data_IF_238379505302
#
_entry.id   IF_238379505302
#
_cell.length_a   1.000
_cell.length_b   1.000
_cell.length_c   1.000
_cell.angle_alpha   90.00
_cell.angle_beta   90.00
_cell.angle_gamma   90.00
#
_symmetry.space_group_name_H-M   'P 1'
#
loop_
_entity.id
_entity.type
_entity.pdbx_description
1 polymer ?
#
# COMPACT_ATOMS: atom_id res chain seq x y z
N UNK A 1 2.96 19.64 5.81
CA UNK A 1 3.48 19.10 4.39
C UNK A 1 2.63 18.38 3.66
N UNK A 2 2.05 18.26 2.32
CA UNK A 2 2.20 16.81 1.75
C UNK A 2 3.28 15.86 2.40
N UNK A 3 3.26 14.48 3.02
CA UNK A 3 4.18 13.41 3.43
C UNK A 3 4.37 13.30 2.04
N UNK A 4 5.54 13.53 1.27
CA UNK A 4 6.02 13.48 0.29
C UNK A 4 6.80 11.63 0.43
N UNK A 5 6.03 10.40 1.08
CA UNK A 5 6.35 9.24 1.54
C UNK A 5 7.22 8.74 0.69
N UNK A 6 7.42 9.10 -0.38
CA UNK A 6 8.39 8.56 -1.49
C UNK A 6 9.74 9.38 -1.65
N UNK A 7 10.28 9.98 -0.46
CA UNK A 7 11.71 10.30 -0.84
C UNK A 7 12.37 8.97 -0.12
N UNK A 8 12.85 7.99 -0.92
CA UNK A 8 13.67 6.91 -0.53
C UNK A 8 14.88 7.58 -0.31
N UNK A 9 15.64 6.47 0.51
CA UNK A 9 17.18 7.07 0.38
C UNK A 9 17.61 6.97 -1.38
N UNK A 10 18.95 7.87 -1.34
CA UNK A 10 19.32 7.60 -2.93
C UNK A 10 19.68 6.23 -3.40
N UNK A 11 19.26 6.33 -4.39
CA UNK A 11 19.62 4.89 -5.48
C UNK A 11 21.40 3.99 -4.75
N UNK A 12 21.11 3.23 -4.78
CA UNK A 12 22.52 2.58 -4.57
C UNK A 12 22.49 2.06 -6.32
N UNK A 13 23.87 2.09 -6.96
CA UNK A 13 24.01 2.35 -8.22
C UNK A 13 23.36 0.96 -8.46
N UNK A 14 22.48 1.16 -10.19
CA UNK A 14 21.73 0.10 -10.29
C UNK A 14 22.68 -0.94 -11.02
N UNK A 15 22.20 -2.28 -10.97
CA UNK A 15 22.96 -3.03 -11.74
C UNK A 15 22.56 -3.53 -13.19
N UNK A 16 22.79 -2.97 -14.18
CA UNK A 16 23.13 -3.41 -15.31
C UNK A 16 21.31 -4.87 -15.65
N UNK A 17 21.69 -6.02 -14.96
CA UNK A 17 20.90 -6.64 -14.94
C UNK A 17 19.50 -6.62 -14.61
N UNK A 18 19.68 -5.23 -13.97
CA UNK A 18 17.95 -4.57 -13.59
C UNK A 18 17.34 -4.29 -15.13
N UNK A 19 18.03 -4.27 -15.83
CA UNK A 19 17.31 -3.10 -17.24
C UNK A 19 16.41 -3.88 -17.75
N UNK A 20 15.64 -4.87 -17.50
CA UNK A 20 14.67 -5.50 -18.00
C UNK A 20 13.50 -4.67 -18.75
N UNK A 21 12.61 -5.05 -18.96
CA UNK A 21 11.24 -4.58 -19.77
C UNK A 21 10.49 -3.91 -18.74
N UNK A 22 9.62 -2.74 -18.61
CA UNK A 22 8.79 -2.11 -17.60
C UNK A 22 7.72 -3.39 -17.24
N UNK A 23 7.98 -3.95 -15.77
CA UNK A 23 7.23 -4.36 -15.05
C UNK A 23 5.80 -4.09 -15.17
N UNK A 24 4.70 -4.93 -15.90
CA UNK A 24 3.27 -4.51 -15.59
C UNK A 24 2.44 -5.06 -14.47
N UNK A 25 1.08 -4.28 -14.17
CA UNK A 25 0.58 -5.16 -13.08
C UNK A 25 -0.09 -6.74 -13.41
N UNK A 26 -0.02 -7.12 -14.48
CA UNK A 26 0.08 -8.27 -14.78
C UNK A 26 1.15 -9.25 -14.55
N UNK A 27 2.70 -8.50 -14.36
CA UNK A 27 3.90 -9.45 -14.46
C UNK A 27 4.33 -9.77 -12.63
N UNK A 28 3.60 -8.60 -12.09
CA UNK A 28 3.10 -8.68 -10.57
C UNK A 28 2.16 -9.63 -9.89
N UNK A 29 1.10 -9.84 -10.90
CA UNK A 29 -0.03 -10.77 -10.52
C UNK A 29 0.41 -12.32 -10.91
N UNK A 30 1.39 -12.39 -11.65
CA UNK A 30 1.54 -13.97 -12.39
C UNK A 30 2.90 -13.93 -11.20
N UNK A 31 3.80 -13.26 -10.94
CA UNK A 31 4.76 -13.43 -10.03
C UNK A 31 4.58 -14.08 -8.98
N UNK A 32 3.36 -13.22 -8.00
CA UNK A 32 2.74 -13.93 -6.93
C UNK A 32 2.08 -14.96 -7.02
N UNK A 33 1.70 -15.35 -8.01
CA UNK A 33 0.59 -16.68 -8.39
C UNK A 33 -0.67 -16.47 -8.12
N UNK A 34 -1.33 -15.45 -8.44
CA UNK A 34 -2.59 -14.94 -8.31
C UNK A 34 -2.98 -14.67 -9.56
N UNK A 35 -2.40 -14.63 -10.70
CA UNK A 35 -2.15 -15.22 -12.05
C UNK A 35 -1.66 -15.87 -12.89
N UNK A 36 -2.34 -16.98 -13.89
CA UNK A 36 -1.38 -17.86 -14.40
C UNK A 36 -0.63 -17.20 -15.43
N UNK A 37 0.66 -17.54 -16.00
CA UNK A 37 1.35 -16.96 -17.31
C UNK A 37 0.73 -17.62 -18.38
N UNK A 38 0.51 -16.34 -19.44
CA UNK A 38 0.16 -17.28 -20.80
C UNK A 38 1.53 -18.08 -21.74
N UNK A 39 2.99 -17.69 -20.92
CA UNK A 39 3.79 -18.21 -21.16
C UNK A 39 3.86 -19.68 -21.16
N UNK A 40 4.83 -21.08 -20.92
CA UNK A 40 5.06 -21.99 -20.80
C UNK A 40 6.29 -22.12 -19.86
N UNK A 41 6.99 -21.55 -20.65
CA UNK A 41 8.00 -21.43 -19.80
C UNK A 41 8.39 -20.81 -18.49
N UNK A 42 7.22 -19.73 -18.06
CA UNK A 42 6.95 -19.04 -16.88
C UNK A 42 6.09 -19.75 -16.24
N UNK A 43 5.29 -20.51 -16.38
CA UNK A 43 4.38 -21.54 -15.87
C UNK A 43 5.28 -22.49 -15.01
N UNK A 44 6.22 -23.06 -15.80
CA UNK A 44 6.98 -24.00 -15.70
C UNK A 44 8.14 -23.54 -14.05
N UNK A 45 8.42 -22.35 -14.70
CA UNK A 45 9.54 -21.19 -13.68
C UNK A 45 8.84 -21.33 -12.06
N UNK A 46 7.62 -20.99 -12.23
CA UNK A 46 6.67 -20.70 -11.38
C UNK A 46 5.99 -21.61 -10.23
N UNK A 47 5.76 -22.87 -10.90
CA UNK A 47 5.14 -23.70 -10.26
C UNK A 47 6.77 -24.58 -9.62
N UNK A 48 7.81 -24.30 -9.86
CA UNK A 48 9.11 -24.92 -9.24
C UNK A 48 10.01 -23.80 -7.93
N UNK A 49 9.23 -22.34 -8.14
CA UNK A 49 9.52 -21.21 -7.53
C UNK A 49 8.83 -21.08 -5.90
N UNK A 50 10.09 -21.35 -5.27
CA UNK A 50 10.34 -21.31 -3.71
C UNK A 50 10.13 -19.95 -3.51
N UNK A 51 9.31 -19.77 -2.04
CA UNK A 51 8.82 -18.43 -1.51
C UNK A 51 9.92 -17.48 -1.35
N UNK A 52 11.31 -17.59 -1.14
CA UNK A 52 12.62 -16.90 -1.36
C UNK A 52 12.63 -16.43 -2.64
N UNK A 53 13.02 -17.12 -3.95
CA UNK A 53 13.08 -17.00 -5.19
C UNK A 53 11.91 -15.95 -5.50
N UNK A 54 10.52 -16.05 -4.88
CA UNK A 54 9.64 -15.51 -5.44
C UNK A 54 9.69 -14.17 -4.80
N UNK A 55 10.32 -13.59 -3.41
CA UNK A 55 10.50 -12.33 -2.73
C UNK A 55 11.55 -11.76 -3.62
N UNK A 56 12.69 -12.30 -3.51
CA UNK A 56 13.81 -11.90 -4.88
C UNK A 56 13.16 -11.34 -6.03
N UNK A 57 12.36 -12.03 -6.78
CA UNK A 57 11.95 -12.05 -8.14
C UNK A 57 10.88 -10.55 -7.55
N UNK A 58 9.99 -10.57 -6.78
CA UNK A 58 9.09 -9.50 -6.76
C UNK A 58 9.50 -7.92 -6.57
N UNK A 59 10.20 -8.49 -5.45
CA UNK A 59 11.12 -7.21 -4.10
C UNK A 59 12.46 -6.65 -5.13
N UNK A 60 12.88 -7.19 -5.21
CA UNK A 60 14.65 -7.91 -5.48
C UNK A 60 14.68 -7.06 -7.06
N UNK A 61 13.73 -7.64 -7.82
CA UNK A 61 13.52 -7.13 -9.45
C UNK A 61 12.63 -6.47 -10.23
N UNK A 62 11.18 -6.96 -9.68
CA UNK A 62 10.26 -5.88 -10.55
C UNK A 62 10.02 -4.43 -9.77
N UNK A 63 9.88 -4.85 -8.65
CA UNK A 63 9.56 -3.62 -7.39
C UNK A 63 10.98 -2.33 -7.42
N UNK A 64 12.09 -2.80 -7.74
CA UNK A 64 13.45 -1.88 -8.21
C UNK A 64 13.32 -1.44 -9.32
N UNK A 65 12.67 -2.60 -10.42
CA UNK A 65 12.89 -1.69 -11.72
C UNK A 65 11.42 -0.90 -11.90
N UNK A 66 10.20 -1.12 -11.11
CA UNK A 66 9.47 -0.04 -11.45
C UNK A 66 9.69 1.03 -10.43
N UNK A 67 10.46 1.07 -9.51
CA UNK A 67 11.29 2.51 -8.88
C UNK A 67 11.66 3.16 -10.09
N UNK A 68 12.50 2.73 -10.76
CA UNK A 68 13.07 3.69 -12.10
C UNK A 68 11.95 4.91 -12.53
N UNK A 69 11.16 4.09 -13.03
CA UNK A 69 10.08 4.64 -13.69
C UNK A 69 9.80 6.43 -13.23
N UNK A 70 9.17 7.44 -13.86
CA UNK A 70 7.82 8.13 -13.27
C UNK A 70 7.48 7.69 -12.45
N UNK A 71 7.20 8.49 -11.27
CA UNK A 71 5.83 8.71 -10.17
C UNK A 71 4.75 8.01 -11.01
N UNK A 72 4.12 8.47 -11.96
CA UNK A 72 2.87 8.83 -12.49
C UNK A 72 2.49 7.49 -12.85
N UNK A 73 3.98 6.86 -13.77
CA UNK A 73 3.75 5.47 -14.67
C UNK A 73 3.76 4.06 -13.30
N UNK A 74 4.38 4.30 -12.66
CA UNK A 74 4.41 3.60 -11.38
C UNK A 74 2.76 3.82 -10.63
N UNK A 75 2.08 4.75 -10.34
CA UNK A 75 1.05 4.49 -9.81
C UNK A 75 -0.18 4.34 -10.90
N UNK A 76 0.06 4.39 -12.27
CA UNK A 76 -0.87 3.77 -13.51
C UNK A 76 -0.68 1.88 -13.27
N UNK A 77 0.51 1.13 -12.87
CA UNK A 77 0.81 -0.14 -12.82
C UNK A 77 -0.11 -0.13 -11.25
N UNK A 78 0.60 -0.12 -10.31
CA UNK A 78 -0.28 -0.65 -9.01
C UNK A 78 -1.47 0.20 -8.93
N UNK A 79 -2.07 0.89 -9.38
CA UNK A 79 -3.49 0.87 -9.52
C UNK A 79 -4.26 -0.09 -10.27
N UNK A 80 -3.80 -0.02 -11.10
CA UNK A 80 -4.52 -1.76 -12.08
C UNK A 80 -4.10 -2.58 -11.06
N UNK A 81 -3.08 -3.20 -10.44
CA UNK A 81 -2.80 -4.08 -9.89
C UNK A 81 -3.89 -4.25 -8.69
N UNK A 82 -3.60 -3.28 -7.94
CA UNK A 82 -4.95 -3.02 -6.56
C UNK A 82 -6.09 -3.02 -6.92
N UNK A 83 -6.44 -2.78 -8.20
CA UNK A 83 -7.92 -2.63 -8.52
C UNK A 83 -8.44 -4.02 -8.74
N UNK A 84 -7.39 -4.65 -9.76
CA UNK A 84 -8.00 -6.14 -9.85
C UNK A 84 -7.14 -7.56 -9.25
N UNK A 85 -5.89 -6.85 -8.14
CA UNK A 85 -5.53 -8.32 -7.91
C UNK A 85 -5.91 -8.29 -6.58
N UNK A 86 -6.24 -7.07 -6.03
CA UNK A 86 -6.33 -6.87 -4.17
C UNK A 86 -6.49 -8.42 -3.50
N UNK A 87 -7.83 -8.85 -3.87
CA UNK A 87 -9.06 -9.83 -3.05
C UNK A 87 -7.66 -11.14 -3.22
N UNK A 88 -7.36 -11.23 -4.54
CA UNK A 88 -6.09 -12.39 -4.23
C UNK A 88 -5.13 -12.38 -3.40
N UNK A 89 -4.56 -10.90 -4.03
CA UNK A 89 -3.00 -10.55 -2.60
C UNK A 89 -3.84 -10.72 -1.28
N UNK A 90 -4.67 -10.46 -0.99
CA UNK A 90 -5.40 -10.39 0.17
C UNK A 90 -5.27 -11.98 1.19
N UNK A 91 -6.26 -13.01 -0.06
CA UNK A 91 -6.50 -14.30 -0.02
C UNK A 91 -4.97 -15.24 0.48
N UNK A 92 -3.64 -14.51 -0.31
CA UNK A 92 -2.63 -15.77 -0.49
C UNK A 92 -1.80 -14.87 0.52
N UNK A 93 -2.25 -13.35 1.37
CA UNK A 93 -1.59 -12.58 2.53
C UNK A 93 -2.42 -13.62 3.34
N UNK A 94 -3.74 -13.66 3.86
CA UNK A 94 -4.06 -14.32 4.98
C UNK A 94 -3.59 -15.70 5.63
N UNK A 95 -3.72 -15.94 4.01
CA UNK A 95 -3.34 -17.67 4.23
C UNK A 95 -1.14 -18.01 4.62
N UNK A 96 -0.44 -16.97 4.81
CA UNK A 96 1.20 -16.88 4.83
C UNK A 96 0.71 -16.30 6.50
N UNK A 97 1.53 -16.53 7.66
CA UNK A 97 1.88 -16.06 8.86
C UNK A 97 3.12 -15.87 8.77
N UNK A 98 3.81 -15.59 7.34
CA UNK A 98 5.14 -15.18 7.14
C UNK A 98 5.44 -13.85 7.22
N UNK A 99 5.82 -12.64 8.15
CA UNK A 99 5.90 -11.16 8.28
C UNK A 99 6.89 -11.13 7.08
N UNK A 100 7.68 -11.97 6.56
CA UNK A 100 8.66 -12.47 4.88
C UNK A 100 8.18 -12.23 4.15
N UNK A 101 6.76 -12.72 4.25
CA UNK A 101 6.43 -13.78 2.77
C UNK A 101 5.81 -12.58 1.79
N UNK A 102 6.22 -13.01 0.84
CA UNK A 102 6.18 -11.78 -0.35
C UNK A 102 4.99 -10.81 -1.06
N UNK A 103 3.70 -11.60 -0.02
CA UNK A 103 2.43 -11.00 0.30
C UNK A 103 2.52 -10.12 1.21
N UNK A 104 3.38 -10.03 2.21
CA UNK A 104 3.35 -9.12 3.21
C UNK A 104 3.78 -8.34 2.83
N UNK A 105 5.40 -8.35 1.99
CA UNK A 105 6.08 -7.30 1.44
C UNK A 105 5.97 -6.03 0.40
N UNK A 106 4.61 -7.06 -0.60
CA UNK A 106 3.90 -6.15 -1.49
C UNK A 106 2.72 -5.39 -0.63
N UNK A 107 2.12 -5.20 0.39
CA UNK A 107 0.84 -4.34 0.61
C UNK A 107 2.08 -3.21 1.07
N UNK A 108 2.73 -2.75 1.77
CA UNK A 108 3.21 -1.43 1.70
C UNK A 108 3.28 -0.57 0.23
N UNK A 109 3.70 -1.20 -0.42
CA UNK A 109 3.93 -0.57 -2.07
C UNK A 109 2.31 0.15 -2.27
N UNK A 110 1.01 -0.43 -1.94
CA UNK A 110 0.02 -0.71 -2.05
C UNK A 110 -0.84 0.21 -1.52
N UNK A 111 -0.75 0.45 -0.24
CA UNK A 111 -1.46 0.88 0.53
C UNK A 111 -1.86 2.80 0.39
N UNK A 112 -0.73 3.08 0.07
CA UNK A 112 -1.27 4.70 -0.47
C UNK A 112 -1.88 4.88 -1.88
N UNK A 113 -2.61 3.65 -2.33
CA UNK A 113 -3.33 3.86 -3.65
C UNK A 113 -4.56 3.76 -2.95
N UNK A 114 -5.27 4.72 -3.75
CA UNK A 114 -6.40 5.02 -3.81
C UNK A 114 -7.85 4.04 -4.06
N UNK A 115 -6.98 3.19 -4.43
CA UNK A 115 -8.13 1.72 -4.82
C UNK A 115 -7.97 0.97 -3.38
N UNK A 116 -6.89 1.01 -2.60
CA UNK A 116 -6.94 0.49 -1.70
C UNK A 116 -7.21 1.02 -0.26
N UNK A 117 -7.32 2.69 -0.68
CA UNK A 117 -7.94 2.99 0.76
C UNK A 117 -9.52 3.12 0.65
N UNK A 118 -10.18 2.82 -1.12
CA UNK A 118 -11.35 3.16 -1.17
C UNK A 118 -11.86 1.15 -0.55
N UNK A 119 -10.74 0.36 -0.55
CA UNK A 119 -10.82 -0.84 -0.24
C UNK A 119 -11.23 -0.79 1.06
N UNK A 120 -10.51 -1.03 1.66
CA UNK A 120 -10.34 -0.60 3.21
C UNK A 120 -11.33 0.25 3.97
N UNK A 121 -11.82 1.38 3.09
CA UNK A 121 -12.87 2.38 3.87
C UNK A 121 -14.25 1.37 3.15
N UNK A 122 -14.62 0.31 2.13
CA UNK A 122 -15.79 -0.25 1.90
C UNK A 122 -16.54 -1.18 2.84
N UNK A 123 -15.93 -1.30 3.81
CA UNK A 123 -16.43 -2.34 4.87
C UNK A 123 -16.48 -3.82 4.44
N UNK A 124 -15.75 -4.08 3.22
CA UNK A 124 -15.67 -5.29 2.77
C UNK A 124 -15.03 -6.94 3.62
N UNK A 125 -15.47 -7.40 4.01
CA UNK A 125 -15.13 -8.21 4.60
C UNK A 125 -13.64 -9.17 4.66
N UNK A 126 -12.74 -8.81 3.80
CA UNK A 126 -11.50 -9.41 3.38
C UNK A 126 -10.66 -8.12 3.92
N UNK A 127 -11.82 -6.94 3.68
CA UNK A 127 -10.33 -5.48 4.95
C UNK A 127 -10.89 -5.75 6.53
N UNK A 128 -11.48 -6.75 6.87
CA UNK A 128 -12.03 -6.53 8.03
C UNK A 128 -10.76 -7.16 8.62
N UNK A 129 -10.29 -6.63 9.83
CA UNK A 129 -8.69 -6.66 11.35
C UNK A 129 -7.84 -6.77 10.15
N UNK A 130 -7.53 -6.42 9.45
CA UNK A 130 -6.26 -5.75 8.47
C UNK A 130 -5.40 -5.62 9.34
N UNK A 131 -5.75 -4.22 9.92
CA UNK A 131 -4.03 -3.89 10.71
C UNK A 131 -3.63 -4.98 11.83
N UNK A 132 -4.96 -5.56 12.42
CA UNK A 132 -4.51 -6.44 13.41
C UNK A 132 -3.89 -7.34 13.13
N UNK A 133 -3.91 -8.08 12.26
CA UNK A 133 -3.72 -9.17 11.56
C UNK A 133 -1.86 -8.80 10.82
N UNK A 134 -1.74 -7.56 10.68
CA UNK A 134 -0.99 -7.39 10.58
C UNK A 134 0.29 -6.67 11.42
N UNK A 135 -0.43 -6.50 11.96
CA UNK A 135 0.44 -6.03 13.53
C UNK A 135 0.81 -7.21 14.20
N UNK A 136 -0.06 -8.40 14.36
CA UNK A 136 0.31 -9.70 15.02
C UNK A 136 1.39 -10.38 14.13
N UNK A 137 1.38 -9.78 12.72
CA UNK A 137 2.90 -10.93 12.12
C UNK A 137 3.89 -10.32 12.06
N UNK A 138 4.16 -8.42 12.26
CA UNK A 138 5.09 -7.56 12.04
C UNK A 138 5.85 -7.84 13.80
N UNK A 139 4.88 -8.09 15.09
CA UNK A 139 5.36 -8.67 16.06
C UNK A 139 6.17 -10.04 16.14
N UNK A 140 5.92 -10.83 15.23
CA UNK A 140 7.00 -11.97 14.99
C UNK A 140 7.70 -12.14 14.07
N UNK A 141 8.08 -10.94 13.54
CA UNK A 141 9.10 -10.63 12.48
C UNK A 141 10.87 -10.48 13.25
N UNK A 142 11.73 -11.14 12.56
CA UNK A 142 13.08 -11.36 13.38
C UNK A 142 13.94 -10.77 12.67
N UNK A 143 13.45 -9.88 11.75
CA UNK A 143 14.43 -8.49 11.29
C UNK A 143 15.33 -8.01 12.50
N UNK A 144 16.72 -8.15 11.18
CA UNK A 144 17.94 -7.28 12.67
C UNK A 144 19.17 -7.22 11.82
N UNK A 145 19.23 -7.58 10.91
CA UNK A 145 19.85 -7.27 9.83
C UNK A 145 20.15 -6.12 9.05
N UNK A 146 20.99 -5.56 8.58
CA UNK A 146 21.62 -4.30 7.61
C UNK A 146 20.47 -4.35 6.37
N UNK A 147 20.12 -5.74 5.64
CA UNK A 147 19.57 -5.86 4.64
C UNK A 147 18.26 -5.98 5.07
N UNK A 148 17.89 -6.02 5.96
CA UNK A 148 16.66 -5.81 6.20
C UNK A 148 15.91 -4.59 6.33
N UNK A 149 16.59 -3.48 6.65
CA UNK A 149 16.68 -2.36 6.80
C UNK A 149 15.26 -1.74 5.76
N UNK A 150 15.09 -2.07 4.40
CA UNK A 150 13.85 -1.80 4.27
C UNK A 150 12.55 -2.14 3.89
N UNK A 151 12.28 -3.59 4.72
CA UNK A 151 11.41 -4.37 5.23
C UNK A 151 10.81 -3.65 6.28
N UNK A 152 12.34 -3.46 7.33
CA UNK A 152 12.10 -2.75 8.58
C UNK A 152 11.39 -1.24 8.08
N UNK A 153 11.17 -0.30 7.05
CA UNK A 153 11.28 0.98 6.76
C UNK A 153 9.62 0.73 5.98
N UNK A 154 9.22 -0.40 5.24
CA UNK A 154 8.02 -0.73 4.40
C UNK A 154 6.94 -0.83 5.03
N UNK A 155 7.74 -1.79 6.20
CA UNK A 155 6.44 -2.30 7.21
C UNK A 155 6.16 -0.93 8.55
N UNK A 156 6.80 -0.34 9.00
CA UNK A 156 7.09 0.93 9.74
C UNK A 156 5.73 1.69 9.28
N UNK A 157 5.99 2.05 8.07
CA UNK A 157 5.40 2.99 6.94
C UNK A 157 3.87 2.61 6.99
N UNK A 158 4.36 1.11 6.31
CA UNK A 158 2.57 0.69 6.11
C UNK A 158 1.73 0.72 7.25
N UNK A 159 2.36 0.05 8.58
CA UNK A 159 1.27 0.10 10.20
C UNK A 159 1.23 1.34 10.16
N UNK A 160 2.21 2.82 10.44
CA UNK A 160 1.99 4.33 10.20
C UNK A 160 0.53 4.24 9.27
N UNK A 161 0.25 4.16 8.29
CA UNK A 161 -0.51 4.20 7.35
C UNK A 161 -2.03 3.88 8.15
N UNK A 162 -2.23 2.76 8.45
CA UNK A 162 -2.90 1.96 8.68
C UNK A 162 -3.46 2.19 9.80
N UNK A 163 -2.59 2.60 11.19
CA UNK A 163 -2.98 3.21 12.11
C UNK A 163 -3.61 4.71 12.09
N UNK A 164 -3.22 5.69 10.74
CA UNK A 164 -4.36 6.60 10.85
C UNK A 164 -5.23 6.62 9.89
N UNK A 165 -5.59 5.81 9.62
CA UNK A 165 -7.06 5.17 8.84
C UNK A 165 -7.85 4.15 10.30
N UNK A 166 -7.66 3.46 10.67
CA UNK A 166 -8.08 2.68 11.19
C UNK A 166 -7.44 3.12 13.30
N UNK A 167 -8.43 3.53 14.12
CA UNK A 167 -8.13 4.33 15.26
C UNK A 167 -7.59 3.23 16.23
N UNK A 168 -6.31 3.46 16.83
CA UNK A 168 -5.10 2.06 17.06
C UNK A 168 -6.27 1.79 18.20
N UNK A 169 -7.14 2.37 19.20
CA UNK A 169 -7.39 1.83 20.57
C UNK A 169 -8.65 0.80 20.03
N UNK A 170 -9.25 1.21 18.99
CA UNK A 170 -10.03 0.04 18.62
C UNK A 170 -9.89 -1.22 17.87
N UNK A 171 -8.56 -1.50 17.38
CA UNK A 171 -8.10 -2.12 16.36
C UNK A 171 -6.72 -3.10 17.12
N UNK A 172 -5.91 -2.42 17.88
CA UNK A 172 -5.12 -3.47 18.53
C UNK A 172 -5.26 -3.53 20.00
N UNK A 173 -4.88 -4.76 20.35
CA UNK A 173 -5.05 -5.23 22.02
C UNK A 173 -3.72 -4.07 22.51
N UNK A 174 -3.46 -3.92 23.95
CA UNK A 174 -2.59 -2.65 24.56
C UNK A 174 -1.80 -4.42 24.74
N UNK A 175 -1.09 -5.07 24.98
CA UNK A 175 -0.50 -5.87 24.95
C UNK A 175 0.30 -6.30 23.63
N UNK A 176 -0.47 -6.25 22.61
CA UNK A 176 0.55 -6.52 21.33
C UNK A 176 1.16 -5.02 20.87
N UNK A 177 -0.11 -3.72 21.63
CA UNK A 177 1.06 -2.32 21.22
C UNK A 177 2.23 -2.19 22.10
N UNK A 178 1.93 -3.08 22.74
CA UNK A 178 3.42 -2.79 23.78
C UNK A 178 4.85 -3.83 22.89
N UNK A 179 4.42 -5.10 23.07
CA UNK A 179 5.22 -5.76 21.97
C UNK A 179 6.02 -5.01 20.66
N UNK A 180 4.93 -4.39 19.92
CA UNK A 180 5.47 -3.19 18.64
C UNK A 180 6.14 -2.12 19.28
N UNK A 181 5.81 -1.35 19.98
CA UNK A 181 6.74 -0.31 21.22
C UNK A 181 7.78 -1.33 21.19
N UNK A 182 8.12 -1.83 21.90
CA UNK A 182 9.66 -2.63 22.09
C UNK A 182 10.62 -2.85 20.89
N UNK A 183 9.66 -3.75 19.90
CA UNK A 183 10.52 -4.15 18.97
C UNK A 183 10.48 -2.99 17.94
N UNK A 184 9.80 -2.08 17.43
CA UNK A 184 10.30 -0.99 17.01
C UNK A 184 11.35 -0.17 17.29
N UNK A 185 11.39 0.23 18.91
CA UNK A 185 12.47 0.71 19.32
C UNK A 185 13.29 0.11 19.38
N UNK A 186 13.73 -1.07 19.38
CA UNK A 186 14.74 -1.96 18.83
C UNK A 186 15.76 -2.06 17.55
N UNK A 187 14.62 -1.90 16.71
CA UNK A 187 14.86 -1.34 15.37
C UNK A 187 15.30 0.18 15.43
N UNK A 188 14.55 1.03 15.58
CA UNK A 188 15.21 2.06 16.15
C UNK A 188 16.24 2.55 16.06
N UNK A 189 17.19 1.87 17.18
CA UNK A 189 18.18 1.61 18.02
C UNK A 189 19.37 1.30 16.41
N UNK A 190 18.94 -0.09 16.43
CA UNK A 190 19.82 -0.74 15.18
C UNK A 190 20.00 -0.72 14.17
N UNK A 191 18.95 0.30 13.51
CA UNK A 191 18.96 1.36 11.95
C UNK A 191 19.44 2.66 12.52
N UNK A 192 19.82 3.45 13.84
CA UNK A 192 20.22 4.42 13.91
C UNK A 192 21.52 4.91 13.15
N UNK A 193 21.90 4.44 12.22
CA UNK A 193 23.25 4.95 11.37
C UNK A 193 22.40 5.24 10.15
N UNK A 194 21.14 4.33 9.62
CA UNK A 194 20.83 4.35 8.53
C UNK A 194 20.36 6.23 8.12
N UNK A 195 20.10 6.52 6.56
CA UNK A 195 19.64 8.13 6.46
C UNK A 195 18.06 7.32 6.26
N UNK A 196 17.15 8.05 6.47
CA UNK A 196 15.68 7.87 6.30
C UNK A 196 14.69 7.09 6.99
N UNK A 197 14.92 6.38 8.32
CA UNK A 197 14.55 5.69 9.00
C UNK A 197 13.51 6.36 10.09
N UNK A 198 12.85 7.85 8.96
CA UNK A 198 11.53 8.51 9.36
C UNK A 198 10.14 7.14 9.71
N UNK A 199 9.67 6.82 9.36
CA UNK A 199 8.49 5.45 9.53
C UNK A 199 8.63 5.05 11.13
N UNK A 200 10.02 4.96 11.38
CA UNK A 200 9.76 4.38 13.16
C UNK A 200 9.53 4.93 14.21
N UNK A 201 10.00 5.91 14.21
CA UNK A 201 9.50 7.05 15.36
C UNK A 201 8.17 7.40 15.01
N UNK A 202 7.70 7.12 14.23
CA UNK A 202 6.52 7.76 13.77
C UNK A 202 5.69 6.95 14.35
N UNK A 203 5.65 5.24 13.32
CA UNK A 203 4.77 3.65 14.08
C UNK A 203 4.86 4.39 15.96
N UNK A 204 6.03 4.21 16.43
CA UNK A 204 6.11 4.29 17.50
C UNK A 204 5.13 5.65 18.47
N UNK A 205 4.97 6.66 17.99
CA UNK A 205 4.62 7.79 18.17
C UNK A 205 3.07 7.71 17.82
N UNK A 206 2.50 6.98 16.68
CA UNK A 206 0.99 6.55 16.56
C UNK A 206 0.54 5.67 17.81
N UNK A 207 1.15 4.24 17.88
CA UNK A 207 0.99 3.47 19.29
C UNK A 207 1.16 4.30 20.49
N UNK A 208 1.80 4.70 21.06
CA UNK A 208 2.06 5.42 21.86
C UNK A 208 0.97 6.94 21.96
N UNK A 209 -0.09 6.76 20.98
CA UNK A 209 -0.94 8.36 21.19
C UNK A 209 -0.43 9.55 21.82
N UNK A 210 1.02 9.75 21.03
CA UNK A 210 1.58 10.72 21.32
C UNK A 210 1.07 12.19 20.61
N UNK A 211 0.39 13.07 21.31
CA UNK A 211 -0.84 13.96 20.63
C UNK A 211 -0.60 14.71 19.25
N UNK A 212 0.86 14.59 19.53
CA UNK A 212 1.63 15.66 17.76
C UNK A 212 1.30 14.92 16.74
N UNK A 213 1.63 13.60 16.63
CA UNK A 213 1.54 12.33 16.01
C UNK A 213 0.22 12.11 15.49
N UNK A 214 -1.14 11.59 16.54
CA UNK A 214 -2.00 12.26 16.88
C UNK A 214 -2.52 13.22 15.50
N UNK A 215 -2.52 14.09 15.96
CA UNK A 215 -3.10 15.12 15.28
C UNK A 215 -2.69 15.42 13.72
N UNK A 216 -1.30 14.82 13.63
CA UNK A 216 -0.73 14.99 12.32
C UNK A 216 -1.40 13.71 11.58
N UNK A 217 -1.67 12.52 12.29
CA UNK A 217 -2.54 11.39 11.57
C UNK A 217 -3.43 11.77 11.18
N UNK A 218 -4.56 12.76 11.98
CA UNK A 218 -5.84 12.95 11.70
C UNK A 218 -5.80 14.11 10.31
N UNK A 219 -5.02 15.03 10.23
CA UNK A 219 -4.74 15.74 9.28
C UNK A 219 -4.31 15.34 8.28
N UNK A 220 -3.51 14.08 7.94
CA UNK A 220 -3.47 12.60 6.58
C UNK A 220 -4.58 12.32 6.53
N UNK A 221 -5.45 11.73 7.76
CA UNK A 221 -6.53 11.07 7.18
C UNK A 221 -7.31 12.36 6.83
N UNK A 222 -7.66 13.08 7.30
CA UNK A 222 -8.73 14.38 6.62
C UNK A 222 -8.38 15.00 5.25
N UNK A 223 -7.18 14.43 4.67
CA UNK A 223 -6.47 15.08 3.31
C UNK A 223 -6.84 13.72 2.33
N UNK A 224 -6.55 12.64 3.00
CA UNK A 224 -7.03 11.57 2.08
C UNK A 224 -8.38 11.31 1.88
N UNK A 225 -9.11 11.37 2.86
CA UNK A 225 -10.75 11.76 3.13
C UNK A 225 -11.25 12.37 2.37
N UNK A 226 -10.69 13.66 1.83
CA UNK A 226 -10.89 14.79 0.87
C UNK A 226 -10.96 14.03 -0.84
N UNK A 227 -9.95 13.69 -0.77
CA UNK A 227 -8.99 12.82 -2.08
C UNK A 227 -10.67 12.11 -2.19
N UNK A 228 -10.82 11.02 -1.49
CA UNK A 228 -11.80 9.66 -1.69
C UNK A 228 -13.65 10.19 -1.92
N UNK A 229 -13.61 11.46 -1.38
CA UNK A 229 -14.89 12.28 -0.45
C UNK A 229 -14.83 13.69 -1.39
N UNK A 230 -14.64 13.80 -2.12
CA UNK A 230 -15.04 15.43 -2.98
C UNK A 230 -14.93 15.08 -4.21
N UNK A 231 -15.12 15.96 -4.61
CA UNK A 231 -15.35 16.02 -6.21
C UNK A 231 -13.77 15.87 -6.70
N UNK A 232 -13.55 14.80 -7.77
CA UNK A 232 -12.27 14.48 -8.33
C UNK A 232 -11.76 15.43 -9.17
N UNK A 233 -12.68 16.70 -9.95
CA UNK A 233 -11.77 17.30 -10.83
C UNK A 233 -10.78 18.69 -10.53
N UNK A 234 -9.73 19.01 -10.71
CA UNK A 234 -8.69 19.63 -10.04
C UNK A 234 -9.47 21.49 -9.98
N UNK A 235 -9.22 22.07 -9.01
CA UNK A 235 -10.04 22.98 -8.92
C UNK A 235 -11.18 23.00 -8.39
N UNK A 236 -11.92 22.15 -7.96
CA UNK A 236 -13.40 21.77 -7.86
C UNK A 236 -12.94 21.69 -5.89
N UNK A 237 -14.08 22.48 -5.56
CA UNK A 237 -13.92 22.21 -3.61
C UNK A 237 -15.36 21.27 -3.25
N UNK A 238 -16.19 21.47 -4.02
CA UNK A 238 -17.61 20.51 -3.71
C UNK A 238 -17.27 19.40 -2.76
N UNK A 239 -16.96 19.36 -1.43
CA UNK A 239 -17.00 17.78 -0.95
C UNK A 239 -18.42 17.21 -0.85
N UNK A 240 -17.78 15.54 -0.13
CA UNK A 240 -19.13 14.95 -0.07
C UNK A 240 -19.67 15.42 1.55
N UNK A 241 -20.97 15.50 1.69
CA UNK A 241 -21.42 16.05 2.68
C UNK A 241 -22.71 14.03 3.18
N UNK A 242 -22.36 13.58 4.22
CA UNK A 242 -22.73 12.41 4.52
C UNK A 242 -24.59 13.00 5.11
N UNK A 243 -25.70 12.35 4.20
CA UNK A 243 -26.98 12.10 3.87
C UNK A 243 -27.34 13.44 2.93
N UNK A 244 -26.97 13.90 2.39
CA UNK A 244 -27.28 14.87 0.75
C UNK A 244 -26.27 14.64 0.66
N UNK A 245 -25.26 13.83 0.34
CA UNK A 245 -24.74 13.75 -1.13
C UNK A 245 -24.91 13.57 -2.47
N UNK A 246 -24.06 14.53 -3.16
CA UNK A 246 -25.17 14.76 -4.53
C UNK A 246 -23.83 14.36 -5.96
N UNK A 247 -22.83 14.12 -5.01
CA UNK A 247 -21.68 13.40 -5.76
C UNK A 247 -21.59 12.16 -6.61
N UNK A 248 -21.65 12.14 -7.79
CA UNK A 248 -21.53 11.00 -8.37
C UNK A 248 -20.26 10.06 -8.40
N UNK A 249 -20.53 8.65 -8.72
CA UNK A 249 -19.37 7.99 -8.57
C UNK A 249 -19.23 7.83 -9.99
N UNK A 250 -17.48 7.59 -10.43
CA UNK A 250 -17.34 6.97 -11.50
C UNK A 250 -17.93 5.53 -12.37
N UNK A 251 -18.21 5.61 -13.02
CA UNK A 251 -19.29 4.32 -13.16
C UNK A 251 -18.50 3.18 -13.45
N UNK A 252 -17.33 3.24 -14.09
CA UNK A 252 -16.48 2.42 -14.59
C UNK A 252 -15.34 1.70 -12.80
N UNK A 253 -14.75 3.04 -12.24
CA UNK A 253 -13.88 2.51 -11.08
C UNK A 253 -14.56 2.72 -9.64
N UNK A 254 -15.98 3.20 -9.55
CA UNK A 254 -16.57 3.44 -8.55
C UNK A 254 -15.62 4.19 -7.21
N UNK A 255 -14.49 4.54 -7.55
CA UNK A 255 -13.37 5.24 -7.00
C UNK A 255 -13.41 7.02 -6.75
N UNK A 256 -13.49 7.40 -7.96
CA UNK A 256 -13.52 8.89 -8.41
C UNK A 256 -15.43 9.24 -8.03
N UNK A 257 -15.16 10.69 -7.52
CA UNK A 257 -16.44 11.41 -7.50
C UNK A 257 -16.69 12.73 -7.92
N UNK A 258 -17.86 13.21 -8.78
CA UNK A 258 -17.67 14.51 -9.49
C UNK A 258 -19.30 15.03 -9.13
N UNK A 259 -19.46 16.01 -9.02
CA UNK A 259 -20.33 16.90 -8.72
C UNK A 259 -21.32 16.99 -10.05
N UNK A 260 -20.77 17.00 -11.08
CA UNK A 260 -21.66 16.48 -12.48
C UNK A 260 -20.91 15.70 -13.40
N UNK A 261 -21.91 15.61 -14.28
CA UNK A 261 -21.17 14.77 -15.38
C UNK A 261 -20.18 15.45 -16.82
N UNK A 262 -20.46 16.73 -16.68
CA UNK A 262 -19.53 18.08 -17.06
C UNK A 262 -17.98 17.71 -16.24
N UNK A 263 -17.82 17.84 -14.37
CA UNK A 263 -16.80 17.64 -14.51
C UNK A 263 -16.05 16.50 -14.43
N UNK A 264 -16.42 15.54 -14.75
CA UNK A 264 -16.20 13.78 -15.26
C UNK A 264 -15.91 14.28 -16.75
N UNK A 265 -16.61 14.48 -17.12
CA UNK A 265 -15.58 14.95 -18.88
C UNK A 265 -14.63 15.29 -18.86
N UNK A 266 -14.58 16.93 -17.77
CA UNK A 266 -13.21 17.98 -17.85
C UNK A 266 -11.55 16.56 -17.58
N UNK A 267 -12.24 16.38 -16.39
CA UNK A 267 -11.25 15.28 -15.41
C UNK A 267 -11.28 13.95 -16.44
N UNK A 268 -11.51 13.65 -17.55
CA UNK A 268 -11.46 12.14 -18.00
C UNK A 268 -10.08 11.79 -18.59
N UNK A 269 -9.39 12.72 -19.10
CA UNK A 269 -8.34 12.63 -20.04
C UNK A 269 -7.20 12.14 -19.31
N UNK A 270 -7.34 12.48 -18.18
CA UNK A 270 -6.22 12.23 -17.08
C UNK A 270 -6.42 11.35 -16.13
N UNK A 271 -8.12 10.98 -15.93
CA UNK A 271 -8.58 9.91 -14.91
C UNK A 271 -8.76 8.27 -15.68
N UNK A 272 -9.05 8.95 -16.92
CA UNK A 272 -8.91 7.48 -17.89
C UNK A 272 -7.71 6.63 -17.72
N UNK A 273 -6.73 7.13 -17.26
CA UNK A 273 -5.14 6.15 -17.07
C UNK A 273 -5.17 5.41 -15.70
N UNK A 274 -5.96 5.75 -14.82
CA UNK A 274 -6.08 5.50 -13.52
C UNK A 274 -7.25 4.66 -13.01
N UNK A 275 -8.50 4.75 -14.50
CA UNK A 275 -9.75 4.19 -13.96
C UNK A 275 -10.09 3.06 -14.35
N UNK A 276 -9.76 2.12 -13.72
CA UNK A 276 -9.65 -0.10 -13.35
C UNK A 276 -11.14 0.14 -12.43
N UNK A 277 -11.93 -1.83 -13.30
CA UNK A 277 -13.24 -1.99 -12.28
C UNK A 277 -12.50 -2.11 -11.22
N UNK A 278 -12.53 -1.75 -9.97
CA UNK A 278 -12.18 -3.09 -8.72
C UNK A 278 -12.49 -4.18 -8.66
N UNK A 279 -12.06 -5.34 -8.48
CA UNK A 279 -13.11 -6.65 -8.14
C UNK A 279 -13.49 -6.83 -7.14
N UNK A 280 -13.89 -5.63 -6.06
CA UNK A 280 -14.88 -5.84 -4.84
C UNK A 280 -16.18 -5.06 -5.18
N UNK A 281 -16.34 -4.55 -6.38
CA UNK A 281 -17.38 -3.50 -6.56
C UNK A 281 -18.35 -4.63 -7.75
N UNK A 282 -18.51 -5.47 -7.94
CA UNK A 282 -19.54 -6.85 -8.68
C UNK A 282 -20.57 -6.51 -8.21
N UNK A 283 -21.28 -6.21 -8.23
CA UNK A 283 -22.86 -6.59 -7.57
C UNK A 283 -23.37 -8.06 -7.24
#
# INVERSE_FOLDING_TARGET
MPVNIRSLPTRPPVDESVAGPLPMSDDFAVALGLKESSFAHIREFQANMTEEERVQYVYGRLLVRLRMEPQEQQDVILSRFTAIWLLKLLERWRASEDPGSVYSLLLPHISDNVYFQVFLASRHPAAKDMTLHYAQRLAKATWSRVEDSDMVFDACQHLSTMLVYEDSDTVLPRELTDVLIDKISAWQIAYAHLPNMAPLPRAIGLLKRQVSWVREGRKVKEHMERVLMACNKPGCTVPYVPGTDTLQQCSGCKTARYCSPEHQRQHWKTHKLFCFRPAWTED
#
